data_IF_368296982167
#
_entry.id   IF_368296982167
#
_cell.length_a   1.000
_cell.length_b   1.000
_cell.length_c   1.000
_cell.angle_alpha   90.00
_cell.angle_beta   90.00
_cell.angle_gamma   90.00
#
_symmetry.space_group_name_H-M   'P 1'
#
loop_
_entity.id
_entity.type
_entity.pdbx_description
1 polymer ?
#
# COMPACT_ATOMS: atom_id res chain seq x y z
N UNK A 1 26.77 12.30 -9.83
CA UNK A 1 27.14 11.32 -8.65
C UNK A 1 25.81 11.70 -7.46
N UNK A 2 25.90 12.61 -7.09
CA UNK A 2 25.00 13.08 -5.65
C UNK A 2 23.65 12.52 -6.34
N UNK A 3 23.25 13.02 -6.84
CA UNK A 3 21.40 13.00 -7.57
C UNK A 3 21.27 11.14 -7.47
N UNK A 4 21.59 10.90 -7.97
CA UNK A 4 21.19 9.47 -7.96
C UNK A 4 21.27 8.47 -6.92
N UNK A 5 22.67 8.74 -6.45
CA UNK A 5 22.87 8.15 -4.89
C UNK A 5 21.69 8.19 -3.66
N UNK A 6 21.76 10.28 -3.92
CA UNK A 6 20.23 10.16 -3.13
C UNK A 6 18.98 9.30 -3.38
N UNK A 7 18.49 10.02 -4.65
CA UNK A 7 17.43 8.59 -4.90
C UNK A 7 17.57 7.35 -4.90
N UNK A 8 18.51 6.53 -4.67
CA UNK A 8 18.80 5.61 -4.46
C UNK A 8 18.45 4.81 -2.94
N UNK A 9 19.02 5.63 -2.54
CA UNK A 9 18.89 5.95 -0.62
C UNK A 9 17.48 6.16 -0.49
N UNK A 10 16.84 6.55 -0.47
CA UNK A 10 15.26 6.99 -0.47
C UNK A 10 14.93 5.46 -0.59
N UNK A 11 14.55 5.46 -1.75
CA UNK A 11 13.93 4.01 -2.31
C UNK A 11 14.69 2.64 -1.24
N UNK A 12 15.77 2.50 -1.15
CA UNK A 12 15.82 1.53 -0.32
C UNK A 12 15.35 2.06 1.09
N UNK A 13 15.14 3.09 1.78
CA UNK A 13 14.69 3.50 3.42
C UNK A 13 13.28 3.09 3.02
N UNK A 14 12.88 3.75 1.51
CA UNK A 14 11.44 3.05 1.50
C UNK A 14 11.07 1.48 1.26
N UNK A 15 11.64 0.36 1.21
CA UNK A 15 11.57 -0.81 0.96
C UNK A 15 11.18 -1.29 2.57
N UNK A 16 12.65 -0.61 3.32
CA UNK A 16 12.93 -1.33 4.62
C UNK A 16 11.62 -0.63 5.81
N UNK A 17 10.92 0.27 5.36
CA UNK A 17 9.85 0.55 5.79
C UNK A 17 8.86 -0.15 5.63
N UNK A 18 8.25 0.15 4.28
CA UNK A 18 7.26 -1.03 4.12
C UNK A 18 7.68 -2.52 4.13
N UNK A 19 8.86 -3.26 4.30
CA UNK A 19 9.11 -4.21 5.25
C UNK A 19 8.58 -4.55 6.22
N UNK A 20 8.85 -3.55 6.97
CA UNK A 20 8.29 -3.29 8.47
C UNK A 20 6.84 -3.28 8.67
N UNK A 21 6.07 -2.62 8.35
CA UNK A 21 5.02 -2.46 7.67
C UNK A 21 4.22 -3.91 7.81
N UNK A 22 4.39 -4.59 6.75
CA UNK A 22 3.92 -5.73 6.29
C UNK A 22 4.05 -6.98 6.80
N UNK A 23 5.37 -7.00 8.02
CA UNK A 23 5.51 -7.62 8.41
C UNK A 23 5.05 -7.34 9.92
N UNK A 24 4.56 -6.22 10.65
CA UNK A 24 3.51 -6.14 11.29
C UNK A 24 2.31 -6.60 10.89
N UNK A 25 1.62 -6.56 9.44
CA UNK A 25 0.35 -6.93 9.09
C UNK A 25 -0.01 -8.45 9.19
N UNK A 26 1.32 -8.88 8.50
CA UNK A 26 1.45 -10.51 7.92
C UNK A 26 1.83 -11.36 9.16
N UNK A 27 2.64 -10.78 10.28
CA UNK A 27 3.35 -11.77 10.58
C UNK A 27 3.02 -11.61 12.32
N UNK A 28 1.40 -11.10 12.44
CA UNK A 28 0.86 -11.07 14.37
C UNK A 28 0.00 -12.30 14.41
N UNK A 29 1.13 -13.60 14.81
CA UNK A 29 0.51 -14.56 15.17
C UNK A 29 0.68 -14.68 16.73
N UNK A 30 0.75 -13.99 17.68
CA UNK A 30 1.63 -13.90 19.03
C UNK A 30 1.02 -12.91 19.92
N UNK A 31 0.09 -11.70 19.35
CA UNK A 31 -0.77 -11.21 20.14
C UNK A 31 -2.01 -10.79 20.28
N UNK A 32 -2.64 -11.84 20.46
CA UNK A 32 -4.41 -12.28 20.68
C UNK A 32 -4.67 -10.66 21.58
N UNK A 33 -4.17 -9.92 21.49
CA UNK A 33 -4.86 -8.64 22.52
C UNK A 33 -4.74 -7.03 21.30
N UNK A 34 -4.08 -7.17 20.54
CA UNK A 34 -4.29 -6.01 19.15
C UNK A 34 -5.09 -6.29 18.75
N UNK A 35 -6.66 -5.70 18.70
CA UNK A 35 -8.13 -5.52 17.85
C UNK A 35 -7.16 -4.98 16.80
N UNK A 36 -7.90 -5.83 15.16
CA UNK A 36 -7.29 -5.20 13.87
C UNK A 36 -7.52 -3.84 14.08
N UNK A 37 -8.61 -3.43 14.20
CA UNK A 37 -8.93 -1.69 14.20
C UNK A 37 -6.97 -1.02 14.77
N UNK A 38 -6.46 -1.48 15.84
CA UNK A 38 -5.42 -0.64 16.23
C UNK A 38 -4.24 -1.27 15.46
N UNK A 39 -4.14 -2.41 14.73
CA UNK A 39 -3.61 -2.65 13.52
C UNK A 39 -3.36 -1.75 12.45
N UNK A 40 -4.52 -1.36 12.19
CA UNK A 40 -4.98 -0.57 11.10
C UNK A 40 -4.21 1.02 11.85
N UNK A 41 -4.91 1.21 12.83
CA UNK A 41 -4.23 2.41 13.09
C UNK A 41 -3.05 2.75 13.64
N UNK A 42 -2.29 2.20 13.75
CA UNK A 42 -0.84 1.86 13.77
C UNK A 42 0.18 2.07 12.30
N UNK A 43 -0.77 1.09 11.77
CA UNK A 43 -0.13 0.84 10.04
C UNK A 43 -0.30 2.43 9.49
N UNK A 44 -0.85 3.24 9.46
CA UNK A 44 -1.63 4.52 9.40
C UNK A 44 -0.53 5.83 9.81
N UNK A 45 -0.36 5.49 10.71
CA UNK A 45 0.84 6.55 11.77
C UNK A 45 1.69 6.18 11.32
N UNK A 46 2.64 4.93 11.00
CA UNK A 46 3.64 4.41 10.36
C UNK A 46 3.65 4.98 8.81
N UNK A 47 2.39 4.50 8.43
CA UNK A 47 2.69 5.47 6.91
C UNK A 47 2.96 7.10 6.72
N UNK A 48 2.68 6.97 8.03
CA UNK A 48 2.28 9.22 7.58
C UNK A 48 3.88 9.52 8.26
N UNK A 49 4.36 8.59 9.40
CA UNK A 49 5.48 9.41 9.74
C UNK A 49 6.50 9.26 9.07
N UNK A 50 7.12 7.38 8.75
CA UNK A 50 8.09 7.15 8.66
C UNK A 50 8.37 7.13 6.87
N UNK A 51 7.25 6.95 6.02
CA UNK A 51 7.09 7.09 4.14
C UNK A 51 6.44 8.35 3.85
N UNK A 52 6.10 9.45 4.64
CA UNK A 52 5.35 10.47 4.00
C UNK A 52 4.05 10.28 3.75
N UNK A 53 3.19 9.40 3.96
CA UNK A 53 2.13 8.54 3.12
C UNK A 53 1.13 8.92 3.83
N UNK A 54 0.02 9.71 3.56
CA UNK A 54 -1.34 9.78 4.70
C UNK A 54 -2.21 9.20 4.15
N UNK A 55 -2.77 7.50 4.62
CA UNK A 55 -3.63 6.83 4.23
C UNK A 55 -4.96 7.57 3.90
N UNK A 56 -5.12 8.47 4.86
CA UNK A 56 -6.61 8.86 5.41
C UNK A 56 -6.49 9.98 3.91
N UNK A 57 -5.84 10.54 3.62
CA UNK A 57 -5.25 11.50 2.39
C UNK A 57 -6.15 10.76 1.40
N UNK A 58 -5.63 10.00 0.98
CA UNK A 58 -5.49 9.14 -0.47
C UNK A 58 -6.88 8.13 -0.28
N UNK A 59 -7.43 7.42 0.68
CA UNK A 59 -8.36 6.64 0.68
C UNK A 59 -9.65 7.49 0.32
N UNK A 60 -9.59 9.33 0.71
CA UNK A 60 -10.67 10.22 0.35
C UNK A 60 -10.69 10.71 -0.86
N UNK A 61 -9.74 10.90 -1.60
CA UNK A 61 -9.39 11.37 -2.87
C UNK A 61 -9.94 10.54 -4.04
N UNK A 62 -10.47 11.14 -5.44
CA UNK A 62 -10.55 10.37 -6.49
C UNK A 62 -9.49 9.37 -7.05
N UNK A 63 -9.24 8.89 -8.10
CA UNK A 63 -8.40 7.77 -9.02
C UNK A 63 -7.25 9.18 -9.21
N UNK A 64 -7.89 10.50 -10.03
CA UNK A 64 -7.07 11.56 -10.78
C UNK A 64 -6.41 12.05 -9.48
N UNK A 65 -6.96 12.46 -8.27
CA UNK A 65 -6.39 13.15 -7.05
C UNK A 65 -5.15 12.19 -6.48
N UNK A 66 -5.67 11.00 -6.61
CA UNK A 66 -4.56 10.03 -5.77
C UNK A 66 -3.61 9.26 -6.74
N UNK A 67 -3.44 9.42 -7.94
CA UNK A 67 -2.34 9.46 -9.08
C UNK A 67 -1.59 10.26 -8.78
N UNK A 68 -1.91 11.80 -8.48
CA UNK A 68 -1.13 12.85 -8.49
C UNK A 68 -0.45 12.79 -7.65
N UNK A 69 -1.20 12.27 -5.93
CA UNK A 69 -0.79 12.22 -4.66
C UNK A 69 0.59 11.29 -5.15
N UNK A 70 0.21 10.39 -5.87
CA UNK A 70 1.65 9.20 -5.73
C UNK A 70 2.78 9.76 -6.47
N UNK A 71 2.24 10.33 -7.82
CA UNK A 71 3.79 10.40 -8.41
C UNK A 71 4.14 11.44 -7.66
N UNK A 72 3.84 12.61 -6.51
CA UNK A 72 4.41 13.50 -6.23
C UNK A 72 5.77 13.16 -4.92
N UNK A 73 5.38 11.38 -4.63
CA UNK A 73 6.07 11.10 -3.39
C UNK A 73 7.67 10.35 -3.82
N UNK A 74 8.39 11.23 -2.92
CA UNK A 74 9.81 10.78 -2.83
C UNK A 74 10.13 9.46 -2.74
N UNK A 75 10.96 8.27 -3.57
CA UNK A 75 11.71 7.75 -2.65
C UNK A 75 10.61 6.05 -3.13
N UNK A 76 9.51 5.84 -3.63
CA UNK A 76 8.46 5.10 -4.20
C UNK A 76 8.85 5.25 -5.40
N UNK A 77 9.51 3.87 -5.65
CA UNK A 77 9.45 3.34 -7.25
C UNK A 77 8.31 2.52 -7.11
N UNK A 78 8.00 1.31 -8.42
CA UNK A 78 7.41 0.41 -8.83
C UNK A 78 6.74 -0.47 -7.66
N UNK A 79 8.29 -1.17 -7.38
CA UNK A 79 8.29 -2.51 -6.25
C UNK A 79 8.03 -1.83 -4.85
N UNK A 80 7.71 -0.23 -4.46
CA UNK A 80 7.44 -0.25 -2.98
C UNK A 80 5.67 0.16 -3.40
N UNK A 81 5.39 0.79 -4.32
CA UNK A 81 4.20 1.12 -4.44
C UNK A 81 3.81 -0.58 -4.73
N UNK A 82 4.26 -1.70 -4.98
CA UNK A 82 3.15 -2.88 -5.14
C UNK A 82 3.39 -3.53 -3.62
N UNK A 83 4.48 -3.15 -2.92
CA UNK A 83 4.16 -3.60 -1.53
C UNK A 83 3.09 -2.69 -0.35
N UNK A 84 2.96 -1.66 -1.15
CA UNK A 84 2.15 -0.50 -0.31
C UNK A 84 0.82 -1.08 -0.66
N UNK A 85 0.69 -1.24 -1.96
CA UNK A 85 -0.69 -1.67 -2.42
C UNK A 85 -1.44 -3.40 -1.76
N UNK A 86 -0.10 -4.29 -1.49
CA UNK A 86 -0.13 -5.53 -0.65
C UNK A 86 -0.85 -4.58 1.32
N UNK A 87 -0.20 -4.04 1.49
CA UNK A 87 -0.24 -3.27 3.01
C UNK A 87 -1.88 -2.95 2.68
N UNK A 88 -2.07 -2.02 1.89
CA UNK A 88 -3.44 -1.43 1.92
C UNK A 88 -4.80 -2.38 1.71
N UNK A 89 -4.40 -3.67 0.47
CA UNK A 89 -5.23 -4.50 0.65
C UNK A 89 -5.47 -5.43 2.24
N UNK A 90 -4.28 -6.16 2.58
CA UNK A 90 -4.36 -6.36 3.82
C UNK A 90 -4.82 -5.69 5.21
N UNK A 91 -5.11 -4.11 4.97
CA UNK A 91 -6.02 -3.82 5.87
C UNK A 91 -7.46 -3.75 5.57
N UNK A 92 -7.91 -4.17 4.47
CA UNK A 92 -8.95 -4.38 3.93
C UNK A 92 -9.90 -5.44 4.32
N UNK A 93 -8.71 -6.51 3.85
CA UNK A 93 -9.05 -7.73 4.80
C UNK A 93 -9.39 -7.83 5.71
N UNK A 94 -8.39 -7.64 6.49
CA UNK A 94 -8.54 -7.51 8.34
C UNK A 94 -9.59 -6.44 8.78
N UNK A 95 -10.09 -5.58 8.58
CA UNK A 95 -11.30 -4.52 8.65
C UNK A 95 -12.86 -5.85 8.04
N UNK A 96 -13.19 -5.81 9.59
CA UNK A 96 -14.71 -6.13 9.91
C UNK A 96 -15.72 -5.53 9.34
N UNK A 97 -15.27 -4.11 8.81
CA UNK A 97 -16.45 -2.78 8.59
C UNK A 97 -16.94 -2.74 7.27
N UNK A 98 -17.77 -2.23 6.94
CA UNK A 98 -18.30 -2.17 5.35
C UNK A 98 -17.23 -1.29 4.53
N UNK A 99 -16.24 -0.51 5.01
CA UNK A 99 -15.03 -0.08 4.82
C UNK A 99 -13.91 -0.79 3.82
N UNK A 100 -14.10 -2.05 3.48
CA UNK A 100 -13.22 -2.92 3.20
C UNK A 100 -13.81 -2.68 1.83
N UNK A 101 -14.16 -2.52 1.04
CA UNK A 101 -14.62 -1.88 -0.21
C UNK A 101 -13.35 -0.78 -0.90
N UNK A 102 -13.31 0.19 -0.01
CA UNK A 102 -12.12 1.41 -0.01
C UNK A 102 -10.82 0.91 -0.29
N UNK A 103 -10.96 0.11 0.58
CA UNK A 103 -9.38 -0.43 0.71
C UNK A 103 -8.69 -1.18 -0.67
N UNK A 104 -9.71 -2.13 -0.86
CA UNK A 104 -9.43 -2.91 -1.78
C UNK A 104 -9.73 -1.77 -3.13
N UNK A 105 -10.52 -0.86 -3.33
CA UNK A 105 -10.47 0.07 -4.76
C UNK A 105 -9.15 0.70 -4.62
N UNK A 106 -8.44 1.16 -3.72
CA UNK A 106 -7.37 1.95 -3.60
C UNK A 106 -6.14 0.91 -3.43
N UNK A 107 -6.00 -0.16 -2.95
CA UNK A 107 -5.21 -1.24 -3.35
C UNK A 107 -5.15 -1.44 -5.19
N UNK A 108 -6.43 -1.26 -5.66
CA UNK A 108 -6.51 -1.72 -7.39
C UNK A 108 -5.98 -0.24 -8.04
N UNK A 109 -6.08 0.63 -6.92
CA UNK A 109 -5.57 1.85 -7.89
C UNK A 109 -3.80 1.75 -7.70
N UNK A 110 -3.58 1.44 -6.59
CA UNK A 110 -1.63 1.68 -7.08
C UNK A 110 -1.15 0.23 -7.75
N UNK A 111 -2.11 -0.74 -7.91
CA UNK A 111 -1.50 -1.77 -8.74
C UNK A 111 -1.67 -1.05 -10.22
N UNK A 112 -2.70 -0.78 -10.74
CA UNK A 112 -3.14 0.24 -11.65
C UNK A 112 -2.13 1.44 -11.75
N UNK A 113 -1.71 1.97 -11.03
CA UNK A 113 -0.66 3.04 -11.14
C UNK A 113 0.56 2.72 -11.52
N UNK A 114 0.86 1.11 -10.67
CA UNK A 114 2.54 0.39 -10.93
C UNK A 114 2.44 -0.33 -12.84
N UNK A 115 1.46 -1.05 -13.11
CA UNK A 115 0.83 -1.15 -14.57
C UNK A 115 1.31 0.27 -15.56
N UNK A 116 0.82 1.34 -15.19
CA UNK A 116 1.19 2.44 -16.02
C UNK A 116 2.95 2.93 -15.60
N UNK A 117 3.13 2.96 -14.64
CA UNK A 117 4.39 3.44 -14.51
C UNK A 117 5.90 2.23 -14.98
N UNK A 118 5.48 0.97 -14.69
CA UNK A 118 6.54 -0.16 -15.12
C UNK A 118 6.43 -0.39 -16.38
N UNK A 119 5.15 -0.44 -17.69
CA UNK A 119 5.21 -0.25 -18.90
C UNK A 119 5.80 -1.50 -19.18
N UNK A 120 5.65 -2.91 -18.18
CA UNK A 120 6.19 -4.18 -18.24
C UNK A 120 5.21 -4.96 -17.51
N UNK A 121 4.67 -6.15 -18.06
CA UNK A 121 3.73 -6.79 -17.51
C UNK A 121 4.21 -7.74 -16.44
N UNK A 122 3.58 -8.04 -15.39
CA UNK A 122 3.99 -8.75 -14.08
C UNK A 122 2.94 -9.39 -13.76
N UNK A 123 3.50 -10.75 -14.08
CA UNK A 123 2.37 -12.33 -13.76
C UNK A 123 1.79 -12.17 -12.31
N UNK A 124 2.62 -11.79 -11.39
CA UNK A 124 2.38 -11.69 -9.63
C UNK A 124 1.40 -10.19 -9.28
N UNK A 125 1.60 -9.66 -9.86
CA UNK A 125 0.71 -8.34 -10.08
C UNK A 125 -0.21 -8.56 -10.43
N UNK A 126 -0.81 -9.04 -11.33
CA UNK A 126 -1.76 -9.60 -11.86
C UNK A 126 -2.53 -10.77 -11.37
N UNK A 127 -2.22 -11.58 -10.63
CA UNK A 127 -2.80 -12.38 -9.88
C UNK A 127 -2.63 -12.04 -8.35
N UNK A 128 -2.37 -10.87 -7.74
CA UNK A 128 -2.47 -10.08 -6.76
C UNK A 128 -3.96 -9.13 -6.73
N UNK A 129 -3.72 -8.49 -8.01
CA UNK A 129 -5.04 -7.55 -8.78
C UNK A 129 -6.21 -8.70 -8.87
N UNK A 130 -6.38 -10.02 -9.62
CA UNK A 130 -7.36 -10.91 -10.00
C UNK A 130 -7.74 -11.46 -8.46
N UNK A 131 -7.03 -11.24 -7.44
CA UNK A 131 -7.35 -11.63 -5.82
C UNK A 131 -8.32 -10.80 -5.14
N UNK A 132 -7.77 -9.50 -4.84
CA UNK A 132 -8.83 -8.47 -4.86
C UNK A 132 -10.23 -8.35 -5.67
N UNK A 133 -10.00 -8.05 -6.88
CA UNK A 133 -11.03 -8.25 -7.44
C UNK A 133 -12.12 -9.18 -7.28
N UNK A 134 -11.99 -10.54 -7.33
CA UNK A 134 -12.96 -11.73 -6.55
C UNK A 134 -13.17 -11.24 -5.00
N UNK A 135 -12.62 -11.09 -4.29
CA UNK A 135 -13.26 -10.50 -2.95
C UNK A 135 -14.03 -8.90 -2.92
N UNK A 136 -13.36 -7.91 -3.39
CA UNK A 136 -14.83 -7.07 -4.26
C UNK A 136 -16.18 -7.89 -4.64
N UNK A 137 -16.02 -8.86 -5.58
CA UNK A 137 -17.37 -9.70 -5.89
C UNK A 137 -18.11 -10.26 -4.90
N UNK A 138 -17.68 -11.00 -3.78
CA UNK A 138 -18.36 -11.89 -2.83
C UNK A 138 -18.74 -11.17 -1.84
N UNK A 139 -19.43 -9.82 -2.32
CA UNK A 139 -20.59 -9.12 -1.05
C UNK A 139 -21.77 -9.48 -2.01
#
# INVERSE_FOLDING_TARGET
MEQKDYILREIEKMAAILGAIRQKLFGGSDNLSLTVEKQAEDTKEMLLIEADFDLDKFMMSDTAEGNAYISGLKGFNVENLEVLAECVAQIGFNCNSGLSGVYFEKALQLYEYCNDKSKTFSSEREEKIEAIKNLCHKK
#
